data_IF_780163994712
#
_entry.id   IF_780163994712
#
_cell.length_a   1.000
_cell.length_b   1.000
_cell.length_c   1.000
_cell.angle_alpha   90.00
_cell.angle_beta   90.00
_cell.angle_gamma   90.00
#
_symmetry.space_group_name_H-M   'P 1'
#
loop_
_entity.id
_entity.type
_entity.pdbx_description
1 polymer ?
#
# COMPACT_ATOMS: atom_id res chain seq x y z
N UNK A 1 17.26 -3.64 -11.75
CA UNK A 1 16.55 -2.24 -11.56
C UNK A 1 17.34 -1.27 -10.53
N UNK A 2 17.75 -0.53 -10.57
CA UNK A 2 18.45 0.42 -9.58
C UNK A 2 17.35 1.30 -9.14
N UNK A 3 17.16 1.73 -8.12
CA UNK A 3 16.34 1.97 -7.22
C UNK A 3 16.55 3.04 -6.24
N UNK A 4 16.49 4.09 -6.25
CA UNK A 4 17.04 5.01 -5.69
C UNK A 4 15.80 5.36 -4.18
N UNK A 5 15.94 5.12 -2.74
CA UNK A 5 15.03 5.45 -1.84
C UNK A 5 15.36 6.89 -1.66
N UNK A 6 14.39 7.65 -1.40
CA UNK A 6 14.14 8.74 -0.30
C UNK A 6 14.50 8.43 1.01
N UNK A 7 14.81 9.56 1.58
CA UNK A 7 15.46 9.88 2.85
C UNK A 7 14.53 9.61 4.05
N UNK A 8 12.96 9.67 3.94
CA UNK A 8 11.93 9.46 4.27
C UNK A 8 11.63 8.07 4.63
N UNK A 9 12.08 7.24 3.43
CA UNK A 9 12.05 5.64 3.42
C UNK A 9 12.39 5.13 3.82
N UNK A 10 13.64 5.49 3.96
CA UNK A 10 14.88 4.83 4.91
C UNK A 10 14.53 5.25 6.65
N UNK A 11 14.58 6.14 6.69
CA UNK A 11 14.25 6.56 8.31
C UNK A 11 13.18 5.41 8.47
N UNK A 12 11.89 5.80 8.19
CA UNK A 12 10.81 5.12 8.56
C UNK A 12 11.08 3.41 8.12
N UNK A 13 11.57 2.96 7.19
CA UNK A 13 12.05 1.53 7.43
C UNK A 13 13.30 1.24 8.77
N UNK A 14 14.17 2.23 9.37
CA UNK A 14 15.34 1.59 9.72
C UNK A 14 15.06 2.24 11.22
N UNK A 15 13.84 3.15 11.77
CA UNK A 15 13.45 3.37 13.27
C UNK A 15 12.82 2.51 14.35
N UNK A 16 12.75 1.35 13.90
CA UNK A 16 12.44 0.12 14.95
C UNK A 16 11.15 0.26 15.55
N UNK A 17 10.30 1.28 14.74
CA UNK A 17 8.93 1.45 15.18
C UNK A 17 7.99 1.06 13.88
N UNK A 18 7.22 0.22 13.78
CA UNK A 18 6.29 -0.08 12.86
C UNK A 18 5.50 0.80 12.33
N UNK A 19 6.02 1.98 12.23
CA UNK A 19 5.05 2.75 11.13
C UNK A 19 4.17 2.83 10.01
N UNK A 20 4.65 1.65 9.45
CA UNK A 20 3.83 1.91 8.21
C UNK A 20 4.15 0.19 7.58
N UNK A 21 2.77 -0.39 7.48
CA UNK A 21 3.05 -2.34 7.10
C UNK A 21 3.73 -1.97 5.31
N UNK A 22 3.26 -1.32 4.79
CA UNK A 22 3.67 -0.97 3.61
C UNK A 22 5.12 -1.06 2.80
N UNK A 23 5.60 -0.07 4.04
CA UNK A 23 7.22 -0.42 4.09
C UNK A 23 7.87 -1.41 4.17
N UNK A 24 7.44 -2.56 4.90
CA UNK A 24 8.00 -4.16 4.79
C UNK A 24 7.46 -4.94 3.67
N UNK A 25 6.62 -4.82 3.11
CA UNK A 25 6.33 -4.93 1.93
C UNK A 25 6.96 -4.64 0.86
N UNK A 26 7.40 -3.46 0.83
CA UNK A 26 7.54 -2.89 0.12
C UNK A 26 9.46 -3.44 -0.41
N UNK A 27 10.32 -3.36 0.74
CA UNK A 27 11.57 -3.90 0.70
C UNK A 27 11.55 -5.31 0.75
N UNK A 28 10.13 -6.08 1.02
CA UNK A 28 10.15 -7.55 0.35
C UNK A 28 10.40 -7.50 -1.24
N UNK A 29 9.05 -6.97 -1.74
CA UNK A 29 9.23 -6.98 -2.88
C UNK A 29 10.51 -6.35 -3.52
N UNK A 30 11.38 -5.18 -3.41
CA UNK A 30 12.75 -5.18 -3.95
C UNK A 30 13.26 -6.15 -4.06
N UNK A 31 13.36 -6.96 -2.39
CA UNK A 31 14.75 -8.32 -2.58
C UNK A 31 13.88 -9.35 -3.57
N UNK A 32 12.81 -9.61 -4.11
CA UNK A 32 12.30 -10.73 -4.42
C UNK A 32 12.16 -10.19 -5.78
N UNK A 33 12.10 -9.41 -6.24
CA UNK A 33 12.65 -8.84 -7.79
C UNK A 33 14.31 -8.20 -7.94
N UNK A 34 15.02 -8.94 -6.99
CA UNK A 34 16.44 -8.00 -7.43
C UNK A 34 16.63 -7.29 -7.76
N UNK A 35 15.82 -5.63 -7.14
CA UNK A 35 16.01 -4.20 -7.26
C UNK A 35 17.34 -3.74 -6.27
N UNK A 36 18.32 -3.33 -6.98
CA UNK A 36 19.37 -2.71 -6.43
C UNK A 36 18.71 -1.07 -5.60
N UNK A 37 18.85 -1.66 -4.18
CA UNK A 37 18.74 0.17 -2.90
C UNK A 37 19.40 0.34 -3.27
N UNK A 38 19.23 1.75 -4.00
CA UNK A 38 20.49 3.11 -3.54
C UNK A 38 19.82 4.16 -2.72
N UNK A 39 20.88 4.77 -2.02
CA UNK A 39 20.31 6.12 -0.96
C UNK A 39 21.67 7.07 -1.75
N UNK A 40 21.44 7.59 -2.09
CA UNK A 40 21.62 9.41 -2.38
C UNK A 40 23.12 9.87 -1.08
N UNK A 41 23.93 10.30 -1.41
CA UNK A 41 25.10 10.72 0.02
C UNK A 41 24.69 11.92 0.81
N UNK A 42 23.62 13.17 -0.18
CA UNK A 42 23.17 13.75 0.64
C UNK A 42 22.52 13.51 1.15
N UNK A 43 21.49 12.64 1.21
CA UNK A 43 20.74 12.08 2.39
C UNK A 43 20.72 11.45 3.36
N UNK A 44 21.88 10.72 3.33
CA UNK A 44 23.12 10.20 4.36
C UNK A 44 23.20 11.26 5.38
N UNK A 45 24.01 12.61 4.71
CA UNK A 45 24.49 13.80 5.55
C UNK A 45 22.82 14.30 5.83
N UNK A 46 22.35 14.44 5.36
CA UNK A 46 20.74 15.13 6.05
C UNK A 46 20.61 14.02 7.26
N UNK A 47 20.48 12.52 7.45
CA UNK A 47 20.37 11.96 8.36
C UNK A 47 20.96 11.65 9.61
N UNK A 48 22.38 11.97 9.31
CA UNK A 48 23.46 12.15 10.15
C UNK A 48 23.54 13.75 10.52
N UNK A 49 22.51 14.54 10.24
CA UNK A 49 22.20 16.03 11.60
C UNK A 49 21.02 15.72 12.21
N UNK A 50 20.53 14.57 12.49
CA UNK A 50 19.52 14.48 12.95
C UNK A 50 19.67 14.28 14.54
N UNK A 51 18.95 15.26 15.26
CA UNK A 51 18.96 15.39 16.72
C UNK A 51 18.98 13.84 17.77
N UNK A 52 18.72 13.33 16.94
CA UNK A 52 18.37 11.86 17.90
C UNK A 52 19.64 11.11 17.47
N UNK A 53 20.69 11.02 18.53
CA UNK A 53 21.54 10.27 18.48
C UNK A 53 21.64 8.52 18.68
N UNK A 54 20.17 7.64 18.58
CA UNK A 54 20.21 6.95 18.83
C UNK A 54 20.03 6.43 17.39
N UNK A 55 18.80 7.11 16.98
CA UNK A 55 18.42 6.99 15.51
C UNK A 55 19.96 6.85 14.45
N UNK A 56 20.58 7.98 14.69
CA UNK A 56 22.25 8.15 14.02
C UNK A 56 23.06 7.33 14.25
N UNK A 57 23.04 6.49 15.23
CA UNK A 57 23.98 5.46 15.67
C UNK A 57 22.77 3.58 14.69
N UNK A 58 21.71 3.66 14.73
CA UNK A 58 21.48 2.57 14.24
C UNK A 58 21.06 2.81 12.84
N UNK A 59 21.36 4.11 12.35
CA UNK A 59 21.37 4.40 10.80
C UNK A 59 22.60 4.07 10.24
N UNK A 60 23.80 4.19 10.73
CA UNK A 60 25.39 3.99 10.67
C UNK A 60 25.35 2.92 10.22
N UNK A 61 24.84 1.85 11.04
CA UNK A 61 25.03 0.62 11.15
C UNK A 61 24.31 -0.35 9.75
N UNK A 62 23.19 0.17 9.52
CA UNK A 62 22.28 -0.25 8.91
C UNK A 62 22.59 0.29 7.34
N UNK A 63 22.74 1.22 7.09
CA UNK A 63 23.12 1.89 5.68
C UNK A 63 24.31 0.96 5.27
N UNK A 64 25.02 0.11 5.84
CA UNK A 64 25.72 -0.65 4.58
C UNK A 64 25.06 -1.84 4.23
N UNK A 65 23.49 -2.02 4.14
CA UNK A 65 22.88 -3.03 3.35
C UNK A 65 22.33 -1.92 2.01
N UNK A 66 22.60 -0.88 2.14
CA UNK A 66 22.38 -0.13 0.53
C UNK A 66 23.42 0.18 -0.13
N UNK A 67 23.22 0.69 -1.65
CA UNK A 67 24.17 1.17 -1.98
C UNK A 67 24.37 2.53 -1.69
N UNK A 68 25.45 3.26 -2.06
CA UNK A 68 25.39 4.59 -1.65
C UNK A 68 25.93 5.21 -3.30
N UNK A 69 25.02 6.24 -3.77
CA UNK A 69 25.21 7.15 -4.66
C UNK A 69 26.39 8.28 -4.08
N UNK A 70 27.76 8.07 -4.42
CA UNK A 70 28.94 9.12 -3.81
C UNK A 70 28.23 10.07 -4.75
N UNK A 71 29.10 10.56 -5.57
CA UNK A 71 29.12 11.87 -6.33
C UNK A 71 27.53 11.93 -7.02
N UNK A 72 27.19 12.93 -6.62
CA UNK A 72 25.63 13.82 -7.81
C UNK A 72 25.73 13.58 -9.13
N UNK A 73 25.08 13.60 -9.70
CA UNK A 73 25.27 13.60 -11.33
C UNK A 73 25.46 15.38 -11.55
N UNK A 74 26.15 16.01 -12.29
CA UNK A 74 25.91 17.38 -13.12
C UNK A 74 24.08 17.79 -13.17
N UNK A 75 24.08 18.77 -12.01
CA UNK A 75 22.25 19.14 -12.13
C UNK A 75 22.09 19.55 -14.09
N UNK A 76 21.07 19.09 -14.27
CA UNK A 76 20.86 19.15 -15.49
C UNK A 76 20.00 20.67 -15.69
N UNK A 77 19.61 21.31 -16.58
CA UNK A 77 19.46 23.07 -16.68
C UNK A 77 18.00 22.73 -16.49
N UNK A 78 16.78 22.06 -17.13
CA UNK A 78 15.62 21.44 -16.87
C UNK A 78 15.72 21.53 -15.15
N UNK A 79 16.06 20.57 -14.95
CA UNK A 79 15.77 20.21 -12.94
C UNK A 79 16.41 21.37 -12.16
N UNK A 80 17.51 22.77 -12.70
CA UNK A 80 17.78 23.58 -12.22
C UNK A 80 16.17 24.47 -12.73
N UNK A 81 16.25 24.77 -13.84
CA UNK A 81 15.01 25.76 -13.91
C UNK A 81 13.46 25.17 -13.23
N UNK A 82 13.01 24.09 -12.93
CA UNK A 82 12.26 23.48 -11.93
C UNK A 82 12.26 23.98 -10.44
N UNK A 83 13.17 23.42 -10.27
CA UNK A 83 14.10 23.77 -8.67
C UNK A 83 13.93 25.40 -8.46
N UNK A 84 14.77 26.18 -9.09
CA UNK A 84 14.24 27.74 -9.33
C UNK A 84 12.78 28.40 -9.37
N UNK A 85 12.03 27.75 -9.70
CA UNK A 85 10.42 27.96 -9.89
C UNK A 85 9.55 27.28 -7.98
N UNK A 86 10.03 26.09 -7.55
CA UNK A 86 9.51 25.11 -6.60
C UNK A 86 10.11 24.85 -5.24
N UNK A 87 10.87 25.21 -5.13
CA UNK A 87 12.42 24.95 -4.04
C UNK A 87 11.70 26.39 -3.02
N UNK A 88 11.97 26.03 -1.84
CA UNK A 88 11.77 27.47 -0.86
C UNK A 88 12.15 27.44 0.32
N UNK A 89 12.93 25.63 0.11
CA UNK A 89 14.29 25.47 1.68
C UNK A 89 15.15 24.46 1.61
N UNK A 90 15.84 24.23 2.24
CA UNK A 90 17.31 23.69 1.77
C UNK A 90 17.08 21.94 1.59
N UNK A 91 15.91 21.61 2.26
CA UNK A 91 15.53 20.37 2.22
C UNK A 91 14.99 19.89 0.54
N UNK A 92 14.12 21.07 -0.10
CA UNK A 92 13.58 20.81 -1.32
C UNK A 92 14.78 21.07 -2.21
N UNK A 93 16.13 21.42 -1.59
CA UNK A 93 17.36 20.99 -2.68
C UNK A 93 18.06 20.07 -2.72
N UNK A 94 18.00 19.11 -1.54
CA UNK A 94 18.21 17.21 -1.24
C UNK A 94 17.37 16.81 -2.23
N UNK A 95 16.09 17.07 -2.18
CA UNK A 95 14.68 16.61 -3.18
C UNK A 95 15.00 16.30 -4.30
N UNK A 96 15.69 18.00 -5.08
CA UNK A 96 15.70 17.88 -6.52
C UNK A 96 17.17 17.05 -6.69
N UNK A 97 17.83 17.38 -5.70
CA UNK A 97 19.28 16.71 -6.41
C UNK A 97 19.08 14.87 -6.35
N UNK A 98 18.28 14.55 -5.77
CA UNK A 98 17.56 12.91 -5.99
C UNK A 98 16.57 12.77 -7.22
N UNK A 99 15.91 13.85 -7.68
CA UNK A 99 15.33 13.76 -8.91
C UNK A 99 16.32 13.85 -9.66
N UNK A 100 17.14 14.55 -9.47
CA UNK A 100 18.13 14.82 -11.33
C UNK A 100 19.35 13.65 -11.47
N UNK A 101 18.89 12.81 -10.67
CA UNK A 101 19.81 11.22 -10.17
C UNK A 101 18.54 10.41 -11.23
N UNK A 102 17.46 10.71 -11.37
CA UNK A 102 16.38 9.78 -12.26
C UNK A 102 16.21 10.46 -13.18
N UNK A 103 16.48 11.74 -13.12
CA UNK A 103 16.03 12.60 -14.55
C UNK A 103 17.54 11.95 -15.92
N UNK A 104 18.32 12.44 -15.51
CA UNK A 104 20.10 12.10 -15.98
C UNK A 104 20.06 10.34 -16.27
N UNK A 105 19.28 9.41 -15.87
CA UNK A 105 18.64 8.20 -16.01
C UNK A 105 20.28 7.41 -15.02
N UNK A 106 21.19 7.67 -14.42
CA UNK A 106 21.70 7.19 -13.01
C UNK A 106 21.28 6.27 -12.76
N UNK A 107 19.70 6.11 -12.12
CA UNK A 107 19.07 5.18 -11.18
C UNK A 107 17.84 4.97 -12.44
N UNK A 108 17.33 4.14 -12.29
CA UNK A 108 15.67 3.88 -13.21
C UNK A 108 14.86 4.30 -12.84
N UNK A 109 14.31 4.30 -11.00
CA UNK A 109 13.19 4.65 -10.34
C UNK A 109 13.63 5.74 -9.38
N UNK A 110 12.64 6.23 -8.85
CA UNK A 110 12.47 6.70 -7.55
C UNK A 110 11.51 6.48 -6.78
N UNK A 111 11.49 6.27 -5.39
CA UNK A 111 10.42 5.93 -4.28
C UNK A 111 10.54 6.77 -3.63
N UNK A 112 9.66 7.88 -3.06
CA UNK A 112 9.29 8.80 -2.05
C UNK A 112 8.06 9.30 -2.21
N UNK A 113 7.57 9.49 -0.45
CA UNK A 113 5.82 10.03 -0.51
C UNK A 113 6.00 11.51 -0.33
N UNK A 114 7.28 11.73 -1.31
CA UNK A 114 7.11 13.83 -0.76
C UNK A 114 6.14 14.29 -2.03
N UNK A 115 5.10 14.91 -1.65
CA UNK A 115 4.51 15.47 -2.95
C UNK A 115 4.99 16.57 -3.68
N UNK A 116 5.75 17.27 -3.41
CA UNK A 116 6.54 18.21 -4.16
C UNK A 116 7.80 17.62 -4.93
N UNK A 117 8.38 16.38 -4.52
CA UNK A 117 9.11 15.71 -5.57
C UNK A 117 8.30 15.21 -6.93
N UNK A 118 6.91 14.49 -6.31
CA UNK A 118 5.70 13.91 -7.71
C UNK A 118 5.65 15.20 -8.41
N UNK A 119 5.29 16.86 -8.10
CA UNK A 119 4.59 17.72 -8.79
C UNK A 119 6.34 17.95 -9.36
N UNK A 120 7.43 18.06 -9.25
CA UNK A 120 8.53 18.08 -10.08
C UNK A 120 8.66 17.51 -11.21
N UNK A 121 8.33 16.09 -10.96
CA UNK A 121 8.92 15.05 -11.87
C UNK A 121 7.50 15.14 -12.80
N UNK A 122 6.22 15.47 -12.90
CA UNK A 122 5.22 15.68 -13.63
C UNK A 122 5.31 16.99 -14.12
N UNK A 123 5.85 17.99 -13.90
CA UNK A 123 6.83 19.47 -14.58
C UNK A 123 8.05 18.49 -15.64
N UNK A 124 8.74 17.97 -15.24
CA UNK A 124 9.22 17.45 -16.23
C UNK A 124 9.02 16.43 -17.01
N UNK A 125 7.97 15.98 -17.01
CA UNK A 125 7.35 14.56 -17.54
C UNK A 125 8.22 13.20 -17.25
N UNK A 126 8.76 12.54 -16.10
CA UNK A 126 8.87 11.47 -15.52
C UNK A 126 8.42 10.90 -14.93
N UNK A 127 7.13 11.06 -14.33
CA UNK A 127 6.14 10.92 -13.45
C UNK A 127 6.34 9.40 -13.76
N UNK A 128 6.87 8.67 -14.85
CA UNK A 128 6.50 6.76 -15.31
C UNK A 128 7.75 6.36 -14.18
N UNK A 129 8.46 7.08 -13.47
CA UNK A 129 9.95 6.86 -12.98
C UNK A 129 10.04 7.72 -11.38
N UNK A 130 9.19 7.82 -10.86
CA UNK A 130 8.90 8.50 -9.23
C UNK A 130 7.50 7.68 -8.63
N UNK A 131 7.43 7.12 -8.16
CA UNK A 131 6.65 6.45 -7.55
C UNK A 131 6.33 6.65 -5.95
N UNK A 132 5.45 6.70 -5.43
CA UNK A 132 5.05 6.78 -3.78
C UNK A 132 4.89 5.32 -3.99
N UNK A 133 4.86 4.82 -2.58
CA UNK A 133 5.03 2.95 -2.36
C UNK A 133 3.94 2.16 -2.84
N UNK A 134 2.87 3.07 -2.95
CA UNK A 134 1.64 2.20 -3.59
C UNK A 134 1.11 2.04 -4.59
N UNK A 135 1.73 2.67 -5.94
CA UNK A 135 2.24 2.81 -6.79
C UNK A 135 3.14 2.51 -7.39
N UNK A 136 3.94 2.01 -6.72
CA UNK A 136 5.54 0.98 -6.98
C UNK A 136 5.04 -0.48 -7.08
N UNK A 137 4.60 -0.82 -6.03
CA UNK A 137 3.75 -2.13 -5.46
C UNK A 137 2.88 -2.63 -6.64
N UNK A 138 1.64 -1.84 -6.74
CA UNK A 138 0.87 -2.11 -7.71
C UNK A 138 1.28 -2.49 -9.17
N UNK A 139 2.37 -1.33 -9.40
CA UNK A 139 3.23 -1.34 -10.93
C UNK A 139 4.06 -2.89 -10.90
N UNK A 140 4.65 -3.35 -9.35
CA UNK A 140 5.49 -4.20 -9.42
C UNK A 140 4.64 -5.97 -9.61
N UNK A 141 3.55 -5.39 -8.89
CA UNK A 141 2.62 -6.78 -8.89
C UNK A 141 1.96 -6.98 -10.67
N UNK A 142 1.69 -6.00 -11.18
CA UNK A 142 1.27 -6.08 -12.83
C UNK A 142 2.47 -6.54 -13.23
N UNK A 143 3.49 -6.82 -13.17
CA UNK A 143 4.65 -7.00 -13.83
C UNK A 143 5.08 -8.29 -13.65
N UNK A 144 4.92 -9.16 -11.77
CA UNK A 144 5.30 -9.76 -11.43
C UNK A 144 3.97 -10.67 -10.97
N UNK A 145 3.14 -11.04 -11.72
CA UNK A 145 1.96 -11.80 -11.57
C UNK A 145 2.24 -12.79 -10.68
N UNK A 146 3.25 -13.70 -11.46
CA UNK A 146 3.86 -15.45 -11.22
C UNK A 146 4.41 -15.66 -9.30
N UNK A 147 4.50 -14.13 -9.16
CA UNK A 147 5.58 -13.73 -7.62
C UNK A 147 4.18 -13.59 -7.11
N UNK A 148 3.25 -13.09 -6.70
CA UNK A 148 2.37 -12.83 -6.08
C UNK A 148 1.83 -14.24 -5.85
N UNK A 149 2.14 -14.34 -4.67
CA UNK A 149 1.63 -15.48 -3.83
C UNK A 149 -0.14 -14.85 -3.25
N UNK A 150 -0.59 -15.10 -4.52
CA UNK A 150 -2.37 -14.77 -4.28
C UNK A 150 -2.31 -16.28 -3.33
N UNK A 151 -2.64 -16.25 -1.88
CA UNK A 151 -3.45 -16.82 -1.08
C UNK A 151 -4.52 -16.79 -1.54
N UNK A 152 -5.08 -17.67 -2.84
CA UNK A 152 -6.30 -17.86 -3.20
C UNK A 152 -7.36 -18.16 -2.29
N UNK A 153 -7.73 -17.11 -1.69
CA UNK A 153 -8.82 -17.21 -0.62
C UNK A 153 -10.03 -18.09 -1.30
N UNK A 154 -9.47 -19.71 -0.99
CA UNK A 154 -10.58 -20.28 -1.19
C UNK A 154 -12.36 -20.16 -1.61
N UNK A 155 -12.72 -18.96 -2.09
CA UNK A 155 -13.88 -19.20 -2.08
C UNK A 155 -14.92 -20.48 -1.84
N UNK A 156 -15.48 -20.60 -0.78
CA UNK A 156 -16.54 -21.86 -0.12
C UNK A 156 -17.91 -21.07 -0.77
N UNK A 157 -18.42 -21.80 -1.28
CA UNK A 157 -20.59 -21.52 -1.01
C UNK A 157 -20.81 -22.31 -0.18
N UNK A 158 -21.44 -22.62 0.89
CA UNK A 158 -21.68 -22.98 2.15
C UNK A 158 -23.21 -22.91 2.34
N UNK A 159 -23.47 -23.73 3.12
CA UNK A 159 -25.29 -23.70 3.80
C UNK A 159 -24.64 -22.97 5.04
N UNK A 160 -25.44 -21.92 5.97
CA UNK A 160 -25.70 -21.02 6.70
C UNK A 160 -25.43 -22.02 8.17
N UNK A 161 -26.10 -23.41 7.80
CA UNK A 161 -25.42 -24.23 9.18
C UNK A 161 -24.66 -25.10 9.51
N UNK A 162 -23.84 -24.73 8.51
CA UNK A 162 -22.53 -25.28 8.59
C UNK A 162 -21.59 -24.26 8.67
N UNK A 163 -21.76 -23.00 9.37
CA UNK A 163 -20.93 -21.77 9.65
C UNK A 163 -20.93 -21.60 11.16
N UNK A 164 -19.57 -21.75 11.77
CA UNK A 164 -19.99 -21.44 13.01
C UNK A 164 -20.44 -19.81 13.23
N UNK A 165 -21.62 -19.96 14.27
CA UNK A 165 -22.01 -18.55 14.52
C UNK A 165 -21.22 -18.38 15.41
N UNK A 166 -20.56 -19.07 16.20
CA UNK A 166 -19.81 -18.10 17.09
C UNK A 166 -18.24 -17.97 16.65
N UNK A 167 -18.15 -17.72 15.58
CA UNK A 167 -16.73 -17.51 15.08
C UNK A 167 -16.85 -15.85 15.80
N UNK A 168 -15.16 -15.41 15.88
CA UNK A 168 -15.28 -14.19 16.14
C UNK A 168 -15.54 -13.20 15.20
N UNK A 169 -15.72 -13.43 14.35
CA UNK A 169 -15.86 -12.64 12.57
C UNK A 169 -17.21 -12.11 12.79
N UNK A 170 -17.88 -13.06 13.42
CA UNK A 170 -19.62 -12.26 13.94
C UNK A 170 -19.66 -11.29 14.77
N UNK A 171 -18.79 -10.98 15.52
CA UNK A 171 -18.97 -10.35 17.10
C UNK A 171 -19.48 -8.93 16.96
N UNK A 172 -18.74 -7.94 15.99
CA UNK A 172 -19.06 -6.89 15.45
C UNK A 172 -20.66 -6.73 14.90
N UNK A 173 -20.80 -7.98 14.55
CA UNK A 173 -22.58 -7.91 13.62
C UNK A 173 -23.68 -8.29 14.93
N UNK A 174 -22.85 -9.03 15.85
CA UNK A 174 -24.01 -9.62 17.37
C UNK A 174 -23.85 -8.03 17.92
N UNK A 175 -22.99 -7.60 17.93
CA UNK A 175 -22.85 -6.25 19.06
C UNK A 175 -24.26 -4.75 18.28
N UNK A 176 -24.04 -5.22 17.15
CA UNK A 176 -24.99 -4.10 16.61
C UNK A 176 -26.30 -4.14 15.98
N UNK A 177 -26.48 -5.65 15.49
CA UNK A 177 -27.74 -6.02 15.58
C UNK A 177 -28.05 -7.15 16.87
N UNK A 178 -28.75 -6.95 17.44
CA UNK A 178 -29.84 -7.49 18.51
C UNK A 178 -30.37 -8.82 18.00
N UNK A 179 -30.54 -8.75 16.47
CA UNK A 179 -31.81 -10.43 16.22
C UNK A 179 -30.35 -11.31 15.55
N UNK A 180 -29.19 -10.32 15.59
CA UNK A 180 -28.44 -11.24 14.06
C UNK A 180 -28.45 -12.83 14.36
N UNK A 181 -28.45 -13.44 15.45
CA UNK A 181 -28.68 -14.88 15.31
C UNK A 181 -29.57 -15.62 15.67
N UNK A 182 -30.70 -15.08 15.57
CA UNK A 182 -32.09 -15.44 15.45
C UNK A 182 -32.05 -15.35 13.52
N UNK A 183 -31.98 -14.19 12.56
CA UNK A 183 -31.70 -13.78 11.64
C UNK A 183 -31.10 -15.44 10.85
N UNK A 184 -29.62 -15.22 11.46
CA UNK A 184 -28.75 -16.14 11.09
C UNK A 184 -28.97 -17.24 10.62
N UNK A 185 -29.98 -17.78 12.44
CA UNK A 185 -30.60 -19.30 12.29
C UNK A 185 -31.77 -19.41 11.49
N UNK A 186 -32.31 -18.45 11.24
CA UNK A 186 -33.40 -18.63 9.92
C UNK A 186 -32.96 -19.13 8.31
N UNK A 187 -31.63 -18.65 8.22
CA UNK A 187 -30.84 -18.66 6.98
C UNK A 187 -30.02 -20.29 6.76
N UNK A 188 -30.74 -21.54 8.03
CA UNK A 188 -29.93 -22.60 8.06
C UNK A 188 -29.49 -23.01 6.51
N UNK A 189 -30.41 -23.52 5.88
CA UNK A 189 -30.19 -23.45 4.20
C UNK A 189 -30.27 -23.35 3.16
N UNK A 190 -30.03 -21.81 3.52
CA UNK A 190 -29.36 -20.95 2.51
C UNK A 190 -28.03 -21.01 2.58
N UNK A 191 -27.46 -20.40 1.33
CA UNK A 191 -26.03 -20.57 0.88
C UNK A 191 -25.44 -19.09 1.28
N UNK A 192 -24.31 -19.17 1.74
CA UNK A 192 -23.31 -18.47 1.68
C UNK A 192 -22.11 -18.42 1.02
N UNK A 193 -21.32 -17.27 0.51
CA UNK A 193 -19.83 -17.32 0.34
C UNK A 193 -18.77 -17.36 1.47
N UNK A 194 -17.86 -17.85 1.87
CA UNK A 194 -17.11 -17.76 2.84
C UNK A 194 -15.51 -17.97 2.17
N UNK A 195 -14.59 -17.24 3.00
CA UNK A 195 -12.91 -17.90 2.71
C UNK A 195 -12.91 -17.83 4.39
N UNK A 196 -11.96 -18.97 4.33
CA UNK A 196 -11.51 -19.35 5.86
C UNK A 196 -9.74 -19.22 5.61
N UNK A 197 -9.43 -18.88 6.82
CA UNK A 197 -8.18 -19.19 7.07
C UNK A 197 -7.33 -20.55 7.59
N UNK A 198 -6.49 -20.60 6.37
CA UNK A 198 -6.00 -22.25 6.39
C UNK A 198 -5.02 -22.87 7.30
N UNK A 199 -4.46 -21.93 8.56
CA UNK A 199 -3.57 -21.92 9.21
C UNK A 199 -4.54 -22.11 10.65
N UNK A 200 -6.07 -21.68 10.95
CA UNK A 200 -6.52 -21.61 12.53
C UNK A 200 -8.28 -21.63 11.67
N UNK A 201 -8.49 -22.42 10.59
CA UNK A 201 -9.96 -22.50 10.37
C UNK A 201 -10.91 -21.35 10.78
N UNK A 202 -10.15 -20.15 11.20
CA UNK A 202 -11.26 -18.83 11.37
C UNK A 202 -11.58 -18.23 10.17
N UNK A 203 -12.80 -17.88 10.04
CA UNK A 203 -13.72 -16.76 9.20
C UNK A 203 -12.57 -15.78 8.67
N UNK A 204 -12.66 -15.66 7.50
CA UNK A 204 -12.19 -14.54 6.79
C UNK A 204 -12.81 -13.61 6.06
N UNK A 205 -14.39 -14.04 5.60
CA UNK A 205 -15.05 -12.92 5.06
C UNK A 205 -16.32 -14.06 5.14
N UNK A 206 -17.43 -13.41 4.93
CA UNK A 206 -18.70 -13.60 4.82
C UNK A 206 -19.37 -12.81 4.00
N UNK A 207 -20.05 -13.27 3.12
CA UNK A 207 -20.54 -12.88 1.91
C UNK A 207 -22.40 -13.78 2.13
N UNK A 208 -23.54 -12.90 1.84
CA UNK A 208 -24.49 -13.74 1.41
C UNK A 208 -24.96 -12.56 0.41
N UNK A 209 -25.97 -13.54 -0.59
CA UNK A 209 -26.33 -12.38 -1.56
C UNK A 209 -27.99 -13.65 -1.63
N UNK A 210 -28.92 -12.67 -1.74
CA UNK A 210 -30.21 -12.89 -2.13
C UNK A 210 -30.85 -12.22 -3.37
N UNK A 211 -31.29 -13.11 -4.35
CA UNK A 211 -32.18 -12.81 -5.53
C UNK A 211 -33.32 -12.40 -4.94
N UNK A 212 -33.90 -11.34 -5.11
CA UNK A 212 -34.69 -10.47 -4.84
C UNK A 212 -35.98 -10.26 -6.15
N UNK A 213 -36.97 -10.69 -6.18
CA UNK A 213 -38.23 -10.34 -7.36
C UNK A 213 -39.19 -8.69 -7.05
N UNK A 214 -40.09 -8.95 -7.87
CA UNK A 214 -40.75 -7.70 -8.25
C UNK A 214 -41.59 -7.64 -6.92
N UNK A 215 -41.80 -8.65 -6.07
CA UNK A 215 -42.65 -8.59 -4.91
C UNK A 215 -41.98 -8.20 -3.40
N UNK A 216 -40.58 -7.74 -3.40
CA UNK A 216 -40.28 -7.15 -1.98
C UNK A 216 -40.20 -5.46 -2.14
N UNK A 217 -40.44 -4.83 -1.00
CA UNK A 217 -41.04 -3.44 -1.01
C UNK A 217 -39.90 -2.77 -0.26
N UNK A 218 -39.48 -1.73 -0.90
CA UNK A 218 -38.67 -1.08 -0.21
C UNK A 218 -39.11 0.61 -0.37
N UNK A 219 -40.49 0.53 -0.06
CA UNK A 219 -41.17 2.13 0.54
C UNK A 219 -40.62 2.47 1.84
N UNK A 220 -40.07 1.73 2.68
CA UNK A 220 -39.16 2.48 4.09
C UNK A 220 -37.60 3.01 3.94
N UNK A 221 -37.05 2.95 2.59
CA UNK A 221 -35.74 3.73 1.72
C UNK A 221 -36.26 4.58 1.47
N UNK A 222 -35.13 5.96 1.62
CA UNK A 222 -35.52 7.04 1.44
C UNK A 222 -33.55 7.41 0.16
N UNK A 223 -34.18 7.54 -1.08
CA UNK A 223 -35.43 7.50 -1.97
C UNK A 223 -36.26 6.18 -2.28
N UNK A 224 -37.50 6.03 -2.59
CA UNK A 224 -38.23 5.14 -2.42
C UNK A 224 -37.50 4.03 -3.61
N UNK A 225 -37.28 2.36 -3.81
CA UNK A 225 -36.94 1.80 -4.58
C UNK A 225 -38.09 1.11 -5.32
N UNK A 226 -37.63 1.07 -6.46
CA UNK A 226 -39.07 0.99 -7.58
C UNK A 226 -38.77 -0.85 -7.49
N UNK A 227 -40.01 -1.71 -7.26
CA UNK A 227 -39.90 -3.00 -7.39
C UNK A 227 -39.16 -3.65 -8.65
N UNK A 228 -38.32 -4.38 -8.91
CA UNK A 228 -37.93 -5.05 -9.81
C UNK A 228 -36.87 -5.98 -9.52
N UNK A 229 -36.46 -6.88 -9.95
CA UNK A 229 -35.42 -7.96 -9.71
C UNK A 229 -34.05 -7.72 -9.67
N UNK A 230 -33.80 -7.76 -8.12
CA UNK A 230 -32.27 -7.45 -7.80
C UNK A 230 -31.71 -8.32 -7.00
N UNK A 231 -30.21 -8.26 -6.91
CA UNK A 231 -29.43 -9.10 -6.30
C UNK A 231 -28.80 -8.20 -4.98
N UNK A 232 -29.37 -8.92 -3.84
CA UNK A 232 -28.98 -8.12 -2.13
C UNK A 232 -28.14 -8.48 -1.98
N UNK A 233 -26.81 -8.04 -1.57
CA UNK A 233 -25.51 -8.46 -1.00
C UNK A 233 -25.67 -8.13 0.12
N UNK A 234 -25.45 -8.49 1.39
CA UNK A 234 -25.34 -8.51 2.62
C UNK A 234 -23.95 -9.10 3.38
#
# INVERSE_FOLDING_TARGET
>A
MKVLLDTNIIIHREAGHVVNQDIGILFKWLDRTHCEKLVHSKSIEEILKNKNVATVETFKVKIQNYEVLQNPSPMAEEILAVSKKMDSTENDSVDTILLNEVFCGRVDLLITEDKKIHAKASTLGISDKVFNIDDFLEKIFSENPELVNYKVLNVQKVSFGKIDLNDPFFQSLKDDYVDFDKWFLRKYDESAYITINSNNGKLLSFLYVKKEDETENYSDITPPLPPKKRLKVG
#
